data_IF_906187847389
#
_entry.id   IF_906187847389
#
_cell.length_a   1.000
_cell.length_b   1.000
_cell.length_c   1.000
_cell.angle_alpha   90.00
_cell.angle_beta   90.00
_cell.angle_gamma   90.00
#
_symmetry.space_group_name_H-M   'P 1'
#
loop_
_entity.id
_entity.type
_entity.pdbx_description
1 polymer ?
#
# COMPACT_ATOMS: atom_id res chain seq x y z
N UNK A 1 11.49 9.42 -3.94
CA UNK A 1 12.24 7.88 -3.77
C UNK A 1 11.23 7.29 -3.70
N UNK A 2 11.79 5.77 -3.88
CA UNK A 2 10.76 4.82 -4.28
C UNK A 2 11.38 3.36 -3.33
N UNK A 3 9.97 3.15 -2.66
CA UNK A 3 10.16 1.86 -1.74
C UNK A 3 9.31 1.09 -2.17
N UNK A 4 9.83 -0.29 -2.23
CA UNK A 4 9.08 -1.86 -2.20
C UNK A 4 8.35 -1.88 -0.86
N UNK A 5 7.21 -2.04 -0.64
CA UNK A 5 6.33 -2.12 0.62
C UNK A 5 5.93 -3.74 0.40
N UNK A 6 6.08 -4.20 1.71
CA UNK A 6 5.11 -5.36 1.78
C UNK A 6 3.53 -5.57 2.25
N UNK A 7 3.03 -5.95 2.18
CA UNK A 7 1.61 -6.22 2.09
C UNK A 7 0.92 -7.89 2.85
N UNK A 8 0.04 -7.73 3.36
CA UNK A 8 -0.66 -8.72 4.16
C UNK A 8 -1.83 -9.02 4.20
N UNK A 9 -2.69 -10.03 3.95
CA UNK A 9 -4.45 -9.58 4.30
C UNK A 9 -4.34 -10.02 5.74
N UNK A 10 -5.10 -9.80 6.09
CA UNK A 10 -5.97 -9.84 7.43
C UNK A 10 -7.69 -9.83 7.18
N UNK A 11 -8.37 -10.12 8.13
CA UNK A 11 -9.38 -10.83 8.37
C UNK A 11 -10.21 -9.28 7.78
N UNK A 12 -11.32 -8.59 6.49
CA UNK A 12 -11.71 -7.66 6.20
C UNK A 12 -11.09 -6.54 5.61
N UNK A 13 -9.70 -6.61 5.75
CA UNK A 13 -8.33 -5.46 5.49
C UNK A 13 -7.07 -6.25 5.08
N UNK A 14 -6.33 -5.57 3.91
CA UNK A 14 -5.05 -5.54 3.48
C UNK A 14 -4.22 -4.83 4.24
N UNK A 15 -3.18 -5.03 4.75
CA UNK A 15 -2.16 -4.12 5.83
C UNK A 15 -0.95 -4.08 4.74
N UNK A 16 -0.65 -2.61 4.69
CA UNK A 16 0.35 -2.15 3.38
C UNK A 16 1.55 -1.76 4.96
N UNK A 17 2.45 -2.59 4.52
CA UNK A 17 3.90 -2.01 5.67
C UNK A 17 4.58 -0.75 4.80
N UNK A 18 4.87 0.13 5.83
CA UNK A 18 6.02 1.21 5.12
C UNK A 18 7.28 1.23 5.59
N UNK A 19 8.28 1.98 5.24
CA UNK A 19 9.29 1.71 5.91
C UNK A 19 9.23 2.83 6.94
N UNK A 20 9.92 3.32 7.89
CA UNK A 20 10.15 4.33 8.98
C UNK A 20 9.61 5.90 8.30
N UNK A 21 10.66 5.75 6.93
CA UNK A 21 11.39 7.65 6.75
C UNK A 21 9.64 7.92 5.68
N UNK A 22 8.58 7.35 5.62
CA UNK A 22 7.11 7.48 5.33
C UNK A 22 6.34 7.92 6.72
N UNK A 23 7.16 7.42 7.30
CA UNK A 23 5.75 7.72 8.27
C UNK A 23 5.33 9.82 8.61
N UNK A 24 4.32 9.95 8.48
CA UNK A 24 4.23 11.05 8.73
C UNK A 24 4.38 12.17 7.49
N UNK A 25 4.42 11.80 6.15
CA UNK A 25 4.55 11.77 5.02
C UNK A 25 3.52 11.33 3.61
N UNK A 26 3.13 12.10 2.46
CA UNK A 26 2.25 11.56 1.63
C UNK A 26 3.24 11.13 0.76
N UNK A 27 2.45 9.82 0.79
CA UNK A 27 3.60 8.91 -0.68
C UNK A 27 2.17 8.70 -1.75
N UNK A 28 2.82 8.43 -2.98
CA UNK A 28 2.26 7.47 -3.87
C UNK A 28 2.25 6.13 -4.25
N UNK A 29 0.35 5.68 -4.04
CA UNK A 29 1.04 3.72 -3.53
C UNK A 29 0.86 3.48 -5.30
N UNK A 30 1.80 2.52 -5.76
CA UNK A 30 2.03 2.62 -6.94
C UNK A 30 1.59 0.58 -7.28
N UNK A 31 1.43 0.34 -8.06
CA UNK A 31 0.99 -1.27 -8.21
C UNK A 31 2.20 -1.20 -10.05
N UNK A 32 3.41 -1.75 -9.86
CA UNK A 32 4.06 -2.57 -10.98
C UNK A 32 4.18 -1.01 -11.18
N UNK A 33 4.50 0.31 -11.07
CA UNK A 33 5.21 0.92 -11.00
C UNK A 33 3.57 2.14 -11.70
N UNK A 34 2.63 1.79 -12.00
CA UNK A 34 1.35 2.24 -12.23
C UNK A 34 1.04 3.16 -11.30
N UNK A 35 0.84 4.39 -10.85
CA UNK A 35 0.42 5.39 -9.59
C UNK A 35 -1.14 4.80 -9.63
N UNK A 36 -1.61 4.35 -8.04
CA UNK A 36 -2.56 3.92 -8.07
C UNK A 36 -3.36 5.18 -7.25
N UNK A 37 -2.72 5.86 -5.89
CA UNK A 37 -3.36 6.84 -5.06
C UNK A 37 -2.15 7.38 -4.20
N UNK A 38 -2.34 8.69 -3.90
CA UNK A 38 -1.50 8.95 -2.63
C UNK A 38 -2.82 8.90 -1.29
N UNK A 39 -1.79 8.80 -0.56
CA UNK A 39 -2.21 8.35 1.44
C UNK A 39 -1.18 8.82 1.98
N UNK A 40 -1.68 9.25 3.19
CA UNK A 40 -0.35 10.20 4.50
C UNK A 40 -0.02 8.66 4.96
N UNK A 41 1.00 8.56 5.39
CA UNK A 41 1.09 7.57 6.61
C UNK A 41 1.46 7.97 7.39
N UNK A 42 0.09 7.15 8.23
CA UNK A 42 -0.11 8.09 9.53
C UNK A 42 1.28 7.64 10.66
N UNK A 43 0.66 7.97 11.89
CA UNK A 43 1.59 7.66 13.11
C UNK A 43 2.55 5.99 12.78
N UNK A 44 1.38 4.75 12.81
CA UNK A 44 2.30 3.42 12.70
C UNK A 44 3.02 3.47 11.07
N UNK A 45 3.95 2.83 10.68
CA UNK A 45 4.26 2.57 8.97
C UNK A 45 3.74 1.68 9.10
N UNK A 46 2.41 1.70 9.07
CA UNK A 46 1.39 0.46 8.42
C UNK A 46 -0.22 1.30 7.99
N UNK A 47 -0.55 0.99 7.26
CA UNK A 47 -2.18 1.28 7.04
C UNK A 47 -2.81 0.20 6.54
N UNK A 48 -4.03 0.10 7.07
CA UNK A 48 -5.36 -0.71 6.95
C UNK A 48 -6.01 -0.13 5.39
N UNK A 49 -6.02 -1.42 4.42
CA UNK A 49 -6.82 -0.69 3.52
C UNK A 49 -8.09 -1.98 3.85
N UNK A 50 -9.62 -1.52 3.66
CA UNK A 50 -10.88 -2.55 3.47
C UNK A 50 -10.59 -3.29 2.10
N UNK A 51 -10.78 -4.82 2.33
CA UNK A 51 -10.92 -5.49 1.08
C UNK A 51 -12.27 -4.92 -0.06
N UNK A 52 -12.93 -4.86 0.66
CA UNK A 52 -14.42 -4.47 -0.36
C UNK A 52 -14.44 -3.28 -0.67
N UNK A 53 -13.92 -1.96 -0.74
CA UNK A 53 -13.27 -0.66 -1.40
C UNK A 53 -12.52 -1.48 -2.99
N UNK A 54 -12.65 -0.23 -3.74
CA UNK A 54 -12.10 -0.88 -4.82
C UNK A 54 -10.90 -0.39 -4.88
N UNK A 55 -9.92 0.15 -4.21
CA UNK A 55 -8.10 0.21 -3.79
C UNK A 55 -7.69 -1.14 -3.37
N UNK A 56 -9.10 -1.40 -2.22
CA UNK A 56 -8.93 -2.89 -1.38
C UNK A 56 -8.87 -3.98 -2.48
N UNK A 57 -9.35 -4.05 -3.46
CA UNK A 57 -9.73 -5.07 -4.40
C UNK A 57 -8.81 -5.17 -5.62
N UNK A 58 -8.27 -3.86 -6.01
CA UNK A 58 -7.01 -3.91 -6.95
C UNK A 58 -5.83 -4.62 -5.87
N UNK A 59 -5.62 -3.96 -5.09
CA UNK A 59 -4.11 -4.60 -4.64
C UNK A 59 -4.26 -5.65 -3.59
N UNK A 60 -5.11 -6.48 -3.58
CA UNK A 60 -5.84 -8.03 -3.29
C UNK A 60 -5.74 -8.71 -4.55
N UNK A 61 -6.07 -8.32 -5.95
CA UNK A 61 -5.42 -8.24 -6.92
C UNK A 61 -3.73 -8.74 -7.38
N UNK A 62 -3.37 -7.41 -6.97
CA UNK A 62 -2.46 -7.29 -7.25
C UNK A 62 -1.41 -8.40 -6.25
N UNK A 63 -1.73 -8.58 -5.30
CA UNK A 63 -1.19 -9.27 -4.05
C UNK A 63 -0.99 -11.15 -4.82
N UNK A 64 -1.95 -11.19 -5.34
CA UNK A 64 -2.21 -12.69 -5.37
C UNK A 64 -1.64 -12.85 -6.69
N UNK A 65 -1.25 -11.75 -7.38
CA UNK A 65 -0.50 -12.04 -8.90
C UNK A 65 0.91 -11.91 -8.72
N UNK A 66 1.32 -11.54 -7.04
CA UNK A 66 2.70 -11.29 -7.44
C UNK A 66 2.93 -9.78 -7.98
N UNK A 67 2.44 -9.06 -8.30
CA UNK A 67 2.55 -8.09 -8.70
C UNK A 67 3.68 -7.31 -7.62
N UNK A 68 4.33 -6.18 -7.52
CA UNK A 68 5.35 -5.12 -7.05
C UNK A 68 4.67 -4.10 -6.99
N UNK A 69 4.34 -4.01 -5.54
CA UNK A 69 4.01 -2.79 -4.97
C UNK A 69 4.87 -1.43 -4.38
N UNK A 70 5.10 -0.28 -5.02
CA UNK A 70 5.63 0.53 -4.15
C UNK A 70 5.04 1.73 -3.76
N UNK A 71 6.00 2.11 -2.66
CA UNK A 71 5.39 3.99 -2.35
C UNK A 71 6.61 4.32 -2.83
N UNK A 72 6.00 6.01 -3.69
CA UNK A 72 6.70 6.84 -3.82
C UNK A 72 6.90 8.16 -2.81
N UNK A 73 8.02 8.37 -2.25
CA UNK A 73 7.80 9.63 -1.24
C UNK A 73 9.09 10.97 -2.49
#
# INVERSE_FOLDING_TARGET
MEFVIDMYPSKGKLNLVFPSICIGKDVILAVNGSPLTQLTVGKTSEISVAKNTEIGKMLMEAHHKGDTITALL
#
